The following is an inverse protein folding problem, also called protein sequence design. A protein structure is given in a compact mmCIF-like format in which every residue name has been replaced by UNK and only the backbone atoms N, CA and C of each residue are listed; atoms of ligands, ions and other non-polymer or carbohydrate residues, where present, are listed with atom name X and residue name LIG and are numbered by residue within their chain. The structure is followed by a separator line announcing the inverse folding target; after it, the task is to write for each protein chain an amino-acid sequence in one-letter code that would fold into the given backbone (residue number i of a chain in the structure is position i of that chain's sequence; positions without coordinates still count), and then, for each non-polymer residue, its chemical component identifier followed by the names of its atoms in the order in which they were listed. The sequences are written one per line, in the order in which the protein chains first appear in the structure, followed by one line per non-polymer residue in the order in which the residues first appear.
data_IF_383479530189
#
_entry.id   IF_383479530189
#
_cell.length_a   1.000
_cell.length_b   1.000
_cell.length_c   1.000
_cell.angle_alpha   90.00
_cell.angle_beta   90.00
_cell.angle_gamma   90.00
#
_symmetry.space_group_name_H-M   'P 1'
#
loop_
_entity.id
_entity.type
_entity.pdbx_description
1 polymer ?
#
# COMPACT_ATOMS: atom_id res chain seq x y z
N UNK A 1 37.19 10.37 -10.19
CA UNK A 1 35.51 9.69 -10.57
C UNK A 1 34.62 11.44 -10.90
N UNK A 2 34.31 11.24 -11.49
CA UNK A 2 32.93 11.97 -12.26
C UNK A 2 31.72 11.51 -11.63
N UNK A 3 31.48 12.15 -10.71
CA UNK A 3 29.87 11.83 -10.29
C UNK A 3 28.98 11.92 -11.35
N UNK A 4 28.26 11.18 -11.92
CA UNK A 4 27.40 11.40 -13.25
C UNK A 4 26.05 11.19 -12.20
N UNK A 5 24.99 12.65 -12.72
CA UNK A 5 23.85 12.65 -12.47
C UNK A 5 23.19 11.54 -13.02
N UNK A 6 22.04 10.89 -12.19
CA UNK A 6 21.35 9.73 -12.98
C UNK A 6 20.38 10.47 -14.19
N UNK A 7 20.12 9.76 -14.87
CA UNK A 7 18.88 9.57 -16.27
C UNK A 7 17.68 10.25 -15.59
N UNK A 8 17.21 10.16 -14.46
CA UNK A 8 15.95 10.85 -13.83
C UNK A 8 16.01 12.49 -13.77
N UNK A 9 17.22 12.23 -12.75
CA UNK A 9 17.77 13.86 -12.52
C UNK A 9 17.89 14.87 -13.22
N UNK A 10 19.00 13.72 -14.31
CA UNK A 10 19.07 14.83 -15.59
C UNK A 10 17.74 15.10 -16.53
N UNK A 11 17.18 14.25 -16.38
CA UNK A 11 15.64 14.49 -17.43
C UNK A 11 14.68 15.51 -16.37
N UNK A 12 14.45 15.73 -15.15
CA UNK A 12 13.62 16.60 -14.50
C UNK A 12 14.65 17.74 -14.09
N UNK A 13 16.27 18.37 -14.51
CA UNK A 13 17.16 19.12 -14.42
C UNK A 13 17.41 19.92 -12.88
N UNK A 14 17.34 18.09 -12.34
CA UNK A 14 17.13 18.66 -10.32
C UNK A 14 18.79 18.26 -9.30
N UNK A 15 19.37 18.28 -8.99
CA UNK A 15 20.23 18.12 -8.14
C UNK A 15 20.33 16.03 -7.98
N UNK A 16 21.20 15.78 -8.22
CA UNK A 16 21.12 14.70 -8.15
C UNK A 16 22.55 14.20 -6.72
N UNK A 17 22.14 13.44 -6.25
CA UNK A 17 22.96 12.88 -4.64
C UNK A 17 24.30 11.90 -5.30
N UNK A 18 24.24 11.09 -6.02
CA UNK A 18 25.26 10.85 -6.62
C UNK A 18 25.98 10.03 -6.21
N UNK A 19 24.76 8.89 -5.08
CA UNK A 19 24.96 7.35 -5.12
C UNK A 19 23.76 7.03 -5.86
N UNK A 20 23.70 5.52 -5.70
CA UNK A 20 22.43 4.68 -6.65
C UNK A 20 21.88 3.70 -5.83
N UNK A 21 20.49 3.97 -5.08
CA UNK A 21 19.60 5.09 -6.21
C UNK A 21 19.98 6.63 -5.17
N UNK A 22 19.97 7.53 -5.71
CA UNK A 22 19.99 9.29 -5.00
C UNK A 22 18.87 9.73 -4.24
N UNK A 23 18.97 10.14 -3.51
CA UNK A 23 18.04 10.78 -2.49
C UNK A 23 17.45 11.97 -2.83
N UNK A 24 17.46 12.46 -4.25
CA UNK A 24 16.17 12.46 -4.85
C UNK A 24 15.10 11.67 -5.68
N UNK A 25 15.94 10.17 -6.14
CA UNK A 25 14.58 9.68 -6.60
C UNK A 25 14.14 8.72 -5.11
N UNK A 26 14.60 8.40 -4.70
CA UNK A 26 13.75 7.78 -3.55
C UNK A 26 13.19 8.39 -2.79
N UNK A 27 13.01 10.18 -2.54
CA UNK A 27 11.92 10.67 -2.00
C UNK A 27 11.16 10.85 -2.93
N UNK A 28 11.22 10.58 -4.24
CA UNK A 28 10.22 10.67 -4.93
C UNK A 28 9.91 9.49 -5.46
N UNK A 29 9.83 8.73 -4.89
CA UNK A 29 9.57 6.90 -5.24
C UNK A 29 9.50 6.56 -6.77
N UNK A 30 10.93 6.96 -7.35
CA UNK A 30 11.30 6.73 -8.65
C UNK A 30 12.83 5.71 -8.10
N UNK A 31 13.23 5.31 -7.07
CA UNK A 31 14.70 4.49 -7.35
C UNK A 31 14.74 3.06 -7.94
N UNK A 32 13.85 2.85 -8.52
CA UNK A 32 13.95 1.51 -8.83
C UNK A 32 14.20 1.65 -10.64
N UNK A 33 14.21 3.09 -10.76
CA UNK A 33 14.73 3.39 -12.10
C UNK A 33 15.83 4.04 -11.87
N UNK A 34 16.50 4.21 -10.97
CA UNK A 34 18.06 5.31 -10.94
C UNK A 34 19.06 3.96 -10.89
N UNK A 35 20.06 3.90 -11.97
CA UNK A 35 20.81 5.60 -12.66
C UNK A 35 20.13 5.55 -13.72
N UNK A 36 19.71 4.79 -15.04
CA UNK A 36 19.43 4.98 -16.14
C UNK A 36 18.33 4.61 -16.31
N UNK A 37 17.27 4.78 -15.77
CA UNK A 37 15.75 4.71 -16.21
C UNK A 37 15.56 6.31 -16.33
N UNK A 38 14.14 6.53 -17.00
CA UNK A 38 13.17 7.49 -16.49
C UNK A 38 12.25 7.25 -16.29
N UNK A 39 10.88 8.21 -16.06
CA UNK A 39 9.75 7.81 -15.86
C UNK A 39 9.36 8.66 -17.29
N UNK A 40 8.63 7.61 -17.94
CA UNK A 40 8.04 8.50 -19.36
C UNK A 40 7.19 9.93 -19.21
N UNK A 41 6.73 10.70 -20.10
CA UNK A 41 5.99 11.63 -19.94
C UNK A 41 4.83 11.07 -19.75
N UNK A 42 3.74 11.78 -19.42
CA UNK A 42 2.49 11.02 -18.98
C UNK A 42 1.71 10.14 -18.00
N UNK A 43 3.11 9.55 -17.62
CA UNK A 43 3.34 8.27 -16.56
C UNK A 43 3.17 8.45 -14.72
N UNK A 44 3.51 9.85 -14.69
CA UNK A 44 3.76 10.27 -13.17
C UNK A 44 2.21 9.84 -12.04
N UNK A 45 0.82 9.36 -13.12
CA UNK A 45 -0.15 8.81 -12.61
C UNK A 45 -0.54 6.94 -12.86
N UNK A 46 -0.04 7.14 -13.94
CA UNK A 46 0.10 5.66 -14.45
C UNK A 46 0.82 4.17 -13.37
N UNK A 47 2.28 5.33 -12.64
CA UNK A 47 2.99 4.06 -12.33
C UNK A 47 1.72 3.72 -10.80
N UNK A 48 0.48 3.89 -10.37
CA UNK A 48 -0.30 3.52 -10.05
C UNK A 48 -1.30 2.62 -9.87
N UNK A 49 -1.39 3.27 -11.58
CA UNK A 49 -2.92 1.80 -12.18
C UNK A 49 -1.75 0.48 -12.45
N UNK A 50 -0.71 0.47 -13.25
CA UNK A 50 -0.27 -0.63 -13.49
C UNK A 50 0.14 -1.59 -11.74
N UNK A 51 0.10 -0.88 -10.70
CA UNK A 51 0.73 -1.34 -9.35
C UNK A 51 -0.96 -1.68 -8.56
N UNK A 52 -2.59 -1.42 -9.39
CA UNK A 52 -3.45 -2.01 -8.87
C UNK A 52 -3.74 -3.01 -9.79
N UNK A 53 -3.25 -3.30 -10.84
CA UNK A 53 -4.04 -4.47 -11.73
C UNK A 53 -3.61 -6.02 -10.96
N UNK A 54 -2.16 -5.86 -10.83
CA UNK A 54 -1.62 -7.49 -10.57
C UNK A 54 -2.65 -7.37 -9.26
N UNK A 55 -2.03 -7.18 -8.03
CA UNK A 55 -2.63 -6.89 -6.77
C UNK A 55 -4.14 -7.68 -7.04
N UNK A 56 -4.87 -7.03 -7.45
CA UNK A 56 -6.76 -7.45 -7.41
C UNK A 56 -6.32 -8.85 -8.27
N UNK A 57 -5.77 -9.09 -9.22
CA UNK A 57 -5.25 -10.25 -10.04
C UNK A 57 -5.18 -11.58 -8.91
N UNK A 58 -4.06 -10.95 -8.03
CA UNK A 58 -4.11 -12.49 -6.59
C UNK A 58 -4.76 -12.16 -5.96
N UNK A 59 -5.45 -10.89 -5.45
CA UNK A 59 -6.10 -11.50 -4.45
C UNK A 59 -7.29 -12.29 -4.68
N UNK A 60 -7.97 -11.95 -6.20
CA UNK A 60 -9.23 -12.80 -6.91
C UNK A 60 -8.64 -13.85 -6.80
N UNK A 61 -7.65 -14.42 -7.35
CA UNK A 61 -7.17 -15.73 -7.29
C UNK A 61 -7.07 -16.28 -5.79
N UNK A 62 -6.31 -15.87 -4.75
CA UNK A 62 -6.62 -15.74 -3.07
C UNK A 62 -7.79 -15.95 -2.74
N UNK A 63 -8.67 -15.69 -2.97
CA UNK A 63 -10.19 -15.62 -2.62
C UNK A 63 -10.77 -16.97 -3.06
N UNK A 64 -10.89 -16.70 -4.24
CA UNK A 64 -11.18 -18.34 -4.69
C UNK A 64 -10.59 -19.26 -4.42
N UNK A 65 -9.30 -19.45 -4.46
CA UNK A 65 -8.83 -20.71 -3.54
C UNK A 65 -9.57 -20.57 -2.07
N UNK A 66 -9.51 -19.86 -1.69
CA UNK A 66 -9.71 -20.02 -0.23
C UNK A 66 -10.84 -20.39 -0.42
N UNK A 67 -12.07 -19.80 -0.91
CA UNK A 67 -13.35 -20.62 -1.15
C UNK A 67 -13.72 -21.71 -1.90
N UNK A 68 -12.45 -22.53 -2.58
CA UNK A 68 -12.76 -23.51 -2.75
C UNK A 68 -12.17 -24.76 -1.54
N UNK A 69 -11.21 -24.08 -0.84
CA UNK A 69 -11.03 -24.89 0.40
C UNK A 69 -11.99 -25.57 1.39
N UNK A 70 -12.53 -23.80 1.62
CA UNK A 70 -14.32 -24.23 2.47
C UNK A 70 -14.95 -25.00 2.04
N UNK A 71 -15.42 -25.16 0.75
CA UNK A 71 -15.89 -26.15 0.31
C UNK A 71 -15.69 -27.20 0.31
N UNK A 72 -14.54 -27.76 -0.37
CA UNK A 72 -14.22 -29.08 0.42
C UNK A 72 -13.76 -29.33 1.67
N UNK A 73 -13.34 -28.62 2.39
CA UNK A 73 -13.74 -28.71 3.84
C UNK A 73 -15.33 -28.90 4.55
N UNK A 74 -16.38 -28.15 3.66
CA UNK A 74 -18.24 -27.98 4.52
C UNK A 74 -18.24 -30.03 3.33
N UNK A 75 -17.73 -29.96 2.49
CA UNK A 75 -17.89 -31.61 2.07
C UNK A 75 -17.47 -32.55 2.82
N UNK A 76 -16.31 -32.38 3.29
CA UNK A 76 -15.04 -33.57 4.09
C UNK A 76 -16.26 -33.56 5.10
N UNK A 77 -16.36 -32.60 6.06
CA UNK A 77 -16.91 -32.37 6.95
C UNK A 77 -18.20 -33.10 7.13
N UNK A 78 -19.01 -32.94 6.13
CA UNK A 78 -20.53 -33.22 6.28
C UNK A 78 -20.47 -34.50 6.51
N UNK A 79 -19.28 -35.55 5.95
CA UNK A 79 -19.16 -37.03 5.58
C UNK A 79 -18.54 -37.78 6.84
N UNK A 80 -18.81 -37.00 7.98
CA UNK A 80 -17.89 -37.37 9.24
C UNK A 80 -18.76 -36.86 10.53
N UNK A 81 -18.89 -35.65 10.52
CA UNK A 81 -19.86 -35.02 11.23
C UNK A 81 -21.04 -34.20 11.12
N UNK A 82 -22.37 -34.46 11.66
CA UNK A 82 -23.29 -33.73 11.45
C UNK A 82 -23.54 -32.04 11.94
N UNK A 83 -22.45 -31.57 12.22
CA UNK A 83 -22.18 -30.28 12.70
C UNK A 83 -21.46 -29.39 11.57
N UNK A 84 -21.40 -28.33 11.32
CA UNK A 84 -20.80 -27.84 10.46
C UNK A 84 -19.02 -27.46 11.21
N UNK A 85 -18.29 -27.38 10.25
CA UNK A 85 -16.72 -27.33 10.97
C UNK A 85 -16.81 -25.83 11.51
N UNK A 86 -16.40 -25.05 12.89
CA UNK A 86 -16.22 -24.12 13.35
C UNK A 86 -15.15 -23.16 12.81
N UNK A 87 -14.44 -23.35 11.48
CA UNK A 87 -14.13 -22.57 10.36
C UNK A 87 -14.81 -21.49 9.79
N UNK A 88 -16.06 -22.61 9.08
CA UNK A 88 -17.28 -22.10 8.50
C UNK A 88 -17.83 -21.72 8.88
N UNK A 89 -17.86 -21.10 10.54
CA UNK A 89 -19.10 -20.61 11.24
C UNK A 89 -18.42 -19.19 11.83
N UNK A 90 -16.96 -18.85 11.70
CA UNK A 90 -16.68 -17.89 11.72
C UNK A 90 -16.55 -16.41 11.03
N UNK A 91 -17.37 -16.68 9.56
CA UNK A 91 -17.62 -15.88 8.68
C UNK A 91 -19.12 -14.42 9.46
N UNK A 92 -18.24 -13.57 10.28
CA UNK A 92 -19.43 -12.71 10.44
C UNK A 92 -18.95 -12.05 11.75
N UNK A 93 -19.10 -10.70 11.48
CA UNK A 93 -19.19 -9.26 11.02
C UNK A 93 -17.90 -8.68 11.36
N UNK A 94 -18.23 -7.41 10.73
CA UNK A 94 -17.48 -6.62 10.19
C UNK A 94 -17.14 -5.95 8.68
N UNK A 95 -18.62 -5.65 8.05
CA UNK A 95 -18.49 -4.87 6.79
C UNK A 95 -18.22 -3.58 7.37
N UNK A 96 -17.14 -3.49 6.81
CA UNK A 96 -16.17 -1.98 7.53
C UNK A 96 -16.34 -1.49 5.72
N UNK A 97 -17.64 -1.67 4.67
CA UNK A 97 -17.45 -0.85 3.53
C UNK A 97 -17.73 0.69 3.50
N UNK A 98 -17.99 0.86 4.66
CA UNK A 98 -18.46 2.27 4.84
C UNK A 98 -16.91 3.50 5.04
N UNK A 99 -15.71 2.80 4.51
CA UNK A 99 -14.62 3.81 4.71
C UNK A 99 -14.19 4.53 3.51
N UNK A 100 -14.44 3.93 2.35
CA UNK A 100 -14.22 4.67 1.47
C UNK A 100 -15.06 5.90 0.69
N UNK A 101 -16.15 6.13 1.13
CA UNK A 101 -16.75 6.89 0.83
C UNK A 101 -16.15 8.55 1.87
N UNK A 102 -15.66 8.20 2.64
CA UNK A 102 -15.23 9.50 3.39
C UNK A 102 -14.07 10.06 3.05
N UNK A 103 -13.18 9.91 2.25
CA UNK A 103 -11.91 10.15 1.78
C UNK A 103 -12.26 10.89 0.41
N UNK A 104 -12.97 10.71 -0.29
CA UNK A 104 -13.86 11.35 -1.18
C UNK A 104 -14.56 13.00 -0.76
N UNK A 105 -15.15 12.76 0.25
CA UNK A 105 -15.16 14.47 0.98
C UNK A 105 -14.23 14.75 1.55
N UNK A 106 -13.38 15.28 1.72
CA UNK A 106 -12.09 15.92 2.20
C UNK A 106 -11.71 16.71 0.92
N UNK A 107 -11.66 16.36 -0.54
CA UNK A 107 -11.16 17.22 -1.45
C UNK A 107 -11.40 18.26 -1.69
N UNK A 108 -12.69 18.91 -0.94
CA UNK A 108 -13.43 19.79 -1.42
C UNK A 108 -13.57 21.19 -0.76
N UNK A 109 -12.62 20.89 0.55
CA UNK A 109 -12.31 22.01 1.28
C UNK A 109 -11.55 23.59 0.93
N UNK A 110 -11.87 24.96 0.46
CA UNK A 110 -11.05 25.42 0.33
C UNK A 110 -10.58 26.62 1.39
N UNK A 111 -8.72 26.42 0.89
CA UNK A 111 -7.70 27.22 1.63
C UNK A 111 -8.22 28.13 2.55
N UNK A 112 -8.00 28.63 4.13
CA UNK A 112 -7.79 29.42 5.22
C UNK A 112 -6.79 29.23 6.10
N UNK A 113 -6.06 29.87 6.27
CA UNK A 113 -5.04 30.33 7.40
C UNK A 113 -4.05 29.47 8.35
N UNK A 114 -2.78 29.59 7.83
CA UNK A 114 -1.71 30.03 8.61
C UNK A 114 -1.83 29.96 10.26
N UNK A 115 -0.44 29.31 10.49
CA UNK A 115 0.15 29.09 11.37
C UNK A 115 0.03 29.34 12.90
N UNK A 116 0.23 28.06 13.62
CA UNK A 116 1.46 28.15 14.89
C UNK A 116 2.08 26.77 15.16
N UNK A 117 3.09 26.99 15.57
CA UNK A 117 3.89 26.79 16.02
C UNK A 117 3.81 25.39 17.02
N UNK A 118 4.49 24.96 17.19
CA UNK A 118 4.80 24.17 18.71
C UNK A 118 3.77 23.10 19.24
N UNK A 119 4.64 21.99 19.56
CA UNK A 119 5.94 21.28 20.08
C UNK A 119 6.12 19.89 20.17
N UNK A 120 7.26 19.69 20.07
CA UNK A 120 7.50 17.92 20.06
C UNK A 120 7.22 17.10 21.17
N UNK A 121 6.38 16.39 21.60
CA UNK A 121 6.42 15.53 22.33
C UNK A 121 5.75 14.25 21.98
N UNK A 122 6.51 12.68 21.77
CA UNK A 122 6.19 11.87 21.48
C UNK A 122 5.73 11.17 22.80
N UNK A 123 4.85 10.93 23.00
CA UNK A 123 3.81 9.71 24.23
C UNK A 123 4.70 8.96 24.28
N UNK A 124 5.24 8.09 25.33
CA UNK A 124 6.29 6.66 25.74
C UNK A 124 5.03 5.89 25.33
N UNK A 125 4.98 4.79 25.22
CA UNK A 125 4.42 3.65 25.51
C UNK A 125 4.77 2.86 26.06
N UNK A 126 4.66 2.69 27.05
CA UNK A 126 5.37 1.82 28.40
C UNK A 126 4.71 0.14 28.43
N UNK A 127 5.45 -0.53 27.79
CA UNK A 127 4.88 -2.36 27.53
C UNK A 127 5.17 -2.73 28.83
N UNK A 128 3.84 -2.89 29.58
CA UNK A 128 3.58 -3.99 30.88
C UNK A 128 4.12 -5.37 30.09
N UNK A 129 5.12 -6.00 30.72
CA UNK A 129 5.51 -7.25 30.30
C UNK A 129 4.02 -8.26 30.74
N UNK A 130 3.38 -8.99 30.69
CA UNK A 130 2.66 -10.31 31.37
C UNK A 130 3.99 -10.98 32.68
N UNK A 131 3.82 -10.84 33.47
CA UNK A 131 3.77 -12.40 34.07
C UNK A 131 2.00 -12.46 34.88
#
# INVERSE_FOLDING_TARGET
RRVISCAECRRLKIRCGGHVPCPACVERGCQALCPNGTIPPGQGNFVLAATVDHPHHKLAKLEAHMHALEDALAIVQTAYNLSPHPLLSLQGDEDDTDDFQKLRSISEQPEKERNTRSDGRIPQLHVQLLE
#
